data_IF_366692190830
#
_entry.id   IF_366692190830
#
_cell.length_a   1.000
_cell.length_b   1.000
_cell.length_c   1.000
_cell.angle_alpha   90.00
_cell.angle_beta   90.00
_cell.angle_gamma   90.00
#
_symmetry.space_group_name_H-M   'P 1'
#
loop_
_entity.id
_entity.type
_entity.pdbx_description
1 polymer ?
#
# COMPACT_ATOMS: atom_id res chain seq x y z
N UNK A 1 8.14 -3.69 0.59
CA UNK A 1 6.70 -4.38 -0.07
C UNK A 1 7.70 -5.74 -1.54
N UNK A 2 8.45 -5.49 -2.16
CA UNK A 2 8.89 -6.31 -3.80
C UNK A 2 8.13 -7.42 -3.49
N UNK A 3 8.72 -8.32 -1.90
CA UNK A 3 8.61 -9.75 -2.18
C UNK A 3 6.65 -9.79 -1.91
N UNK A 4 5.85 -9.36 -1.33
CA UNK A 4 4.68 -9.20 -1.23
C UNK A 4 3.85 -8.79 -2.71
N UNK A 5 4.44 -7.62 -3.61
CA UNK A 5 4.06 -7.92 -4.84
C UNK A 5 4.16 -9.27 -5.33
N UNK A 6 5.55 -9.69 -5.82
CA UNK A 6 5.55 -10.68 -6.23
C UNK A 6 4.78 -11.67 -5.89
N UNK A 7 4.30 -12.25 -4.85
CA UNK A 7 3.48 -13.03 -4.29
C UNK A 7 2.16 -13.07 -4.63
N UNK A 8 1.25 -11.61 -4.76
CA UNK A 8 0.61 -11.06 -5.20
C UNK A 8 0.38 -11.31 -6.90
N UNK A 9 1.16 -10.95 -7.45
CA UNK A 9 1.50 -11.73 -8.55
C UNK A 9 0.84 -13.12 -8.70
N UNK A 10 1.78 -13.97 -8.33
CA UNK A 10 1.64 -15.23 -8.38
C UNK A 10 0.41 -15.44 -7.83
N UNK A 11 -0.09 -15.11 -6.82
CA UNK A 11 -1.73 -15.01 -6.79
C UNK A 11 -3.09 -14.96 -7.81
N UNK A 12 -2.68 -13.71 -8.48
CA UNK A 12 -3.28 -13.10 -9.26
C UNK A 12 -3.21 -14.32 -10.29
N UNK A 13 -2.01 -14.36 -10.68
CA UNK A 13 -1.69 -15.61 -11.86
C UNK A 13 -2.56 -16.66 -12.02
N UNK A 14 -2.17 -17.44 -10.41
CA UNK A 14 -3.12 -18.44 -10.65
C UNK A 14 -4.54 -18.86 -10.12
N UNK A 15 -5.43 -17.29 -10.25
CA UNK A 15 -6.85 -16.91 -10.29
C UNK A 15 -7.35 -17.13 -9.03
N UNK A 16 -6.37 -16.70 -8.01
CA UNK A 16 -6.78 -17.14 -6.04
C UNK A 16 -7.96 -15.84 -5.99
N UNK A 17 -9.05 -16.16 -5.32
CA UNK A 17 -9.67 -15.81 -5.06
C UNK A 17 -9.48 -14.78 -3.80
N UNK A 18 -9.48 -13.14 -4.20
CA UNK A 18 -8.34 -12.29 -3.27
C UNK A 18 -8.94 -12.16 -1.90
N UNK A 19 -10.28 -12.02 -1.79
CA UNK A 19 -10.57 -11.88 -0.25
C UNK A 19 -10.30 -13.69 0.68
N UNK A 20 -10.29 -14.52 0.28
CA UNK A 20 -9.63 -15.51 0.87
C UNK A 20 -8.39 -15.69 1.12
N UNK A 21 -7.49 -15.31 -0.12
CA UNK A 21 -6.03 -14.99 0.53
C UNK A 21 -5.49 -13.31 1.35
N UNK A 22 -6.21 -12.41 1.18
CA UNK A 22 -6.43 -11.79 2.07
C UNK A 22 -6.67 -11.69 3.76
N UNK A 23 -7.62 -12.60 3.78
CA UNK A 23 -8.17 -13.36 5.07
C UNK A 23 -6.77 -13.84 5.58
N UNK A 24 -6.38 -14.75 4.81
CA UNK A 24 -4.95 -15.64 5.22
C UNK A 24 -3.86 -14.82 5.68
N UNK A 25 -3.95 -13.83 4.79
CA UNK A 25 -2.80 -13.12 4.81
C UNK A 25 -2.89 -11.81 5.96
N UNK A 26 -3.75 -11.81 6.57
CA UNK A 26 -4.72 -10.88 7.45
C UNK A 26 -4.07 -11.54 8.91
N UNK A 27 -4.31 -13.09 9.06
CA UNK A 27 -4.01 -13.60 10.09
C UNK A 27 -2.72 -13.53 10.72
N UNK A 28 -1.67 -13.64 9.22
CA UNK A 28 -0.18 -13.48 9.71
C UNK A 28 0.05 -12.15 10.42
N UNK A 29 -0.35 -11.52 9.64
CA UNK A 29 -0.22 -10.10 9.62
C UNK A 29 -0.67 -9.43 11.39
N UNK A 30 -1.53 -9.98 11.33
CA UNK A 30 -1.72 -10.02 12.92
C UNK A 30 -0.93 -10.62 14.15
N UNK A 31 -0.68 -12.03 13.82
CA UNK A 31 0.32 -12.91 14.58
C UNK A 31 1.46 -12.10 14.72
N UNK A 32 1.80 -11.52 13.21
CA UNK A 32 3.46 -10.80 13.70
C UNK A 32 3.40 -9.33 14.15
N UNK A 33 2.25 -8.66 14.19
CA UNK A 33 2.01 -7.88 15.02
C UNK A 33 2.11 -7.95 16.39
N UNK A 34 1.51 -9.26 17.17
CA UNK A 34 1.55 -10.19 18.24
C UNK A 34 2.91 -10.16 19.06
N UNK A 35 3.70 -11.23 18.17
CA UNK A 35 4.99 -11.32 17.85
C UNK A 35 5.86 -10.10 18.34
N UNK A 36 5.65 -9.38 17.38
CA UNK A 36 6.38 -8.04 17.82
C UNK A 36 5.94 -6.65 19.08
N UNK A 37 5.12 -6.79 19.51
CA UNK A 37 4.47 -6.43 20.57
C UNK A 37 5.12 -6.61 21.70
N UNK A 38 5.36 -8.04 21.72
CA UNK A 38 5.42 -9.56 23.18
C UNK A 38 7.38 -9.12 23.07
N UNK A 39 8.09 -8.77 21.93
CA UNK A 39 9.36 -8.66 22.04
C UNK A 39 10.01 -7.39 22.54
N UNK A 40 9.05 -6.07 21.85
CA UNK A 40 9.44 -4.57 22.22
C UNK A 40 9.04 -4.38 23.17
N UNK A 41 8.21 -5.03 24.45
CA UNK A 41 7.56 -5.30 25.34
C UNK A 41 6.93 -3.77 26.21
N UNK A 42 6.56 -3.53 24.90
CA UNK A 42 5.59 -1.75 25.01
C UNK A 42 3.96 -1.92 25.04
N UNK A 43 3.48 -1.34 26.48
CA UNK A 43 2.38 -1.22 25.99
C UNK A 43 1.61 -0.75 25.12
N UNK A 44 0.09 -1.74 25.22
CA UNK A 44 -0.53 -0.82 23.88
C UNK A 44 -1.12 0.26 23.53
N UNK A 45 -0.70 0.94 23.22
CA UNK A 45 -1.07 2.97 23.35
C UNK A 45 -1.67 2.97 22.18
N UNK A 46 -2.98 2.54 21.35
CA UNK A 46 -3.53 3.27 20.91
C UNK A 46 -4.75 4.40 21.22
N UNK A 47 -4.56 5.25 21.02
CA UNK A 47 -5.83 6.71 22.05
C UNK A 47 -6.92 6.29 21.17
N UNK A 48 -7.97 6.23 21.92
CA UNK A 48 -9.47 6.41 21.23
C UNK A 48 -9.82 7.06 19.90
N UNK A 49 -9.74 8.13 20.12
CA UNK A 49 -9.77 9.34 18.88
C UNK A 49 -8.65 8.77 17.59
N UNK A 50 -7.81 7.90 17.68
CA UNK A 50 -6.99 7.22 16.65
C UNK A 50 -7.81 6.22 16.06
N UNK A 51 -8.87 5.22 16.57
CA UNK A 51 -9.78 4.35 15.70
C UNK A 51 -9.88 4.60 14.93
N UNK A 52 -11.09 5.66 14.37
CA UNK A 52 -11.51 6.09 13.13
C UNK A 52 -10.50 6.03 12.45
N UNK A 53 -9.39 6.12 12.46
CA UNK A 53 -7.95 6.90 11.60
C UNK A 53 -7.08 5.44 11.39
N UNK A 54 -7.18 4.35 12.72
CA UNK A 54 -6.98 3.57 11.96
C UNK A 54 -7.57 2.00 11.31
N UNK A 55 -8.73 2.64 11.73
CA UNK A 55 -10.33 1.43 10.65
C UNK A 55 -10.24 2.45 9.24
N UNK A 56 -10.17 3.61 8.95
CA UNK A 56 -10.19 4.19 7.68
C UNK A 56 -8.99 3.86 6.91
N UNK A 57 -8.01 3.70 7.67
CA UNK A 57 -6.57 3.12 6.72
C UNK A 57 -6.77 1.61 6.78
N UNK A 58 -7.18 1.05 7.49
CA UNK A 58 -7.40 -0.44 7.33
C UNK A 58 -8.16 -0.96 5.85
N UNK A 59 -9.48 -0.14 6.41
CA UNK A 59 -10.24 -0.51 4.60
C UNK A 59 -9.72 0.13 3.57
N UNK A 60 -9.02 1.63 3.74
CA UNK A 60 -8.19 1.80 2.32
C UNK A 60 -7.21 0.49 1.72
N UNK A 61 -6.01 0.48 2.86
CA UNK A 61 -5.47 -0.84 2.59
C UNK A 61 -6.03 -1.64 1.64
N UNK A 62 -6.98 -2.49 2.79
CA UNK A 62 -7.84 -3.59 1.79
C UNK A 62 -8.28 -3.61 0.94
N UNK A 63 -8.80 -2.32 0.22
CA UNK A 63 -9.40 -1.47 -1.24
C UNK A 63 -8.29 -1.86 -2.13
N UNK A 64 -7.24 -1.35 -2.04
CA UNK A 64 -6.42 -0.94 -2.41
C UNK A 64 -5.25 -2.23 -2.78
N UNK A 65 -5.27 -3.16 -2.00
CA UNK A 65 -4.86 -4.32 -1.82
C UNK A 65 -5.88 -5.57 -3.28
N UNK A 66 -6.91 -5.41 -2.50
CA UNK A 66 -8.12 -6.04 -3.57
C UNK A 66 -7.98 -5.43 -5.02
N UNK A 67 -7.96 -4.36 -5.49
CA UNK A 67 -8.16 -3.77 -6.61
C UNK A 67 -6.88 -3.99 -6.89
N UNK A 68 -5.68 -4.08 -6.72
CA UNK A 68 -4.66 -4.25 -7.23
C UNK A 68 -4.54 -6.07 -7.24
N UNK A 69 -4.98 -6.91 -6.93
CA UNK A 69 -5.39 -8.33 -7.14
C UNK A 69 -6.35 -8.57 -8.14
N UNK A 70 -7.41 -7.87 -8.14
CA UNK A 70 -8.23 -7.83 -9.36
C UNK A 70 -7.46 -7.38 -10.44
N UNK A 71 -6.98 -6.58 -10.79
CA UNK A 71 -6.08 -5.64 -11.87
C UNK A 71 -5.03 -6.86 -12.40
N UNK A 72 -4.64 -7.46 -11.55
CA UNK A 72 -3.57 -8.73 -11.89
C UNK A 72 -3.90 -10.14 -12.43
N UNK A 73 -5.49 -10.39 -11.70
CA UNK A 73 -6.14 -11.32 -12.23
C UNK A 73 -7.34 -11.05 -13.46
N UNK A 74 -7.39 -9.94 -14.26
CA UNK A 74 -7.65 -9.62 -15.21
C UNK A 74 -6.54 -9.95 -16.31
N UNK A 75 -5.51 -9.93 -15.89
CA UNK A 75 -4.31 -10.31 -17.14
C UNK A 75 -3.03 -8.80 -17.15
N UNK A 76 -3.00 -8.07 -15.81
CA UNK A 76 -3.04 -7.05 -16.32
C UNK A 76 -1.43 -6.96 -15.60
N UNK A 77 0.02 -6.55 -16.32
CA UNK A 77 1.31 -7.48 -16.09
C UNK A 77 1.62 -6.31 -14.64
N UNK A 78 2.07 -7.24 -13.90
CA UNK A 78 3.06 -6.64 -12.69
C UNK A 78 4.14 -5.52 -12.84
N UNK A 79 4.49 -5.37 -14.22
CA UNK A 79 5.74 -4.52 -14.41
C UNK A 79 4.99 -3.07 -14.91
N UNK A 80 3.90 -2.98 -14.87
CA UNK A 80 3.00 -1.85 -15.16
C UNK A 80 2.34 -1.17 -14.13
N UNK A 81 1.75 -2.19 -13.61
CA UNK A 81 0.08 -2.33 -11.86
C UNK A 81 1.51 -2.01 -10.87
N UNK A 82 2.46 -2.48 -10.45
CA UNK A 82 3.17 -2.00 -9.48
C UNK A 82 3.85 -0.23 -9.65
N UNK A 83 4.40 -0.10 -10.55
CA UNK A 83 4.57 1.17 -10.66
C UNK A 83 3.92 2.24 -10.65
N UNK A 84 2.48 2.21 -11.25
CA UNK A 84 1.28 2.96 -11.45
C UNK A 84 0.70 2.70 -9.51
N UNK A 85 0.72 1.84 -8.99
CA UNK A 85 0.90 1.97 -7.44
C UNK A 85 1.16 2.53 -6.78
N UNK A 86 2.68 2.64 -6.97
CA UNK A 86 3.80 3.57 -6.52
C UNK A 86 3.22 5.03 -6.65
N UNK A 87 2.68 5.50 -7.81
CA UNK A 87 2.20 7.14 -7.61
C UNK A 87 1.52 7.26 -6.25
N UNK A 88 0.65 6.34 -5.80
CA UNK A 88 -0.03 6.97 -4.27
C UNK A 88 0.66 7.65 -3.52
N UNK A 89 2.03 7.81 -3.50
CA UNK A 89 2.79 8.77 -3.25
C UNK A 89 2.59 10.10 -3.55
N UNK A 90 2.12 10.55 -4.52
CA UNK A 90 2.00 12.00 -5.75
C UNK A 90 0.17 12.15 -4.66
N UNK A 91 -0.55 11.38 -4.12
CA UNK A 91 -1.31 11.61 -3.58
C UNK A 91 -1.43 11.89 -1.68
N UNK A 92 -0.55 11.16 -1.62
CA UNK A 92 0.22 11.43 -0.37
C UNK A 92 0.63 12.33 0.11
N UNK A 93 1.80 13.24 -1.00
CA UNK A 93 2.45 13.96 -0.80
C UNK A 93 1.08 15.40 -1.19
N UNK A 94 0.40 15.17 -2.03
CA UNK A 94 -0.37 16.33 -2.09
C UNK A 94 -1.38 16.53 -1.19
N UNK A 95 -2.07 15.34 -0.30
CA UNK A 95 -2.60 15.22 0.91
C UNK A 95 -2.28 16.47 1.85
N UNK A 96 -0.98 15.90 2.35
CA UNK A 96 -0.11 16.34 3.35
C UNK A 96 0.66 17.77 3.32
N UNK A 97 0.26 18.07 2.08
CA UNK A 97 0.59 19.77 1.57
C UNK A 97 -0.97 20.59 2.12
N UNK A 98 -1.79 19.80 1.35
CA UNK A 98 -3.23 20.46 1.60
C UNK A 98 -4.07 20.27 3.51
N UNK A 99 -3.75 19.06 3.58
CA UNK A 99 -4.03 18.98 5.28
C UNK A 99 -3.04 19.24 6.26
N UNK A 100 -1.99 18.91 6.32
CA UNK A 100 -0.64 19.28 7.14
C UNK A 100 -0.18 20.52 7.00
N UNK A 101 -0.37 21.54 5.90
CA UNK A 101 0.22 22.48 5.21
C UNK A 101 2.24 22.59 4.81
N UNK A 102 2.40 20.96 5.16
CA UNK A 102 3.98 20.54 5.26
C UNK A 102 4.56 21.60 3.72
N UNK A 103 5.49 22.22 3.75
CA UNK A 103 5.77 22.75 2.89
C UNK A 103 6.53 22.06 1.99
N UNK A 104 6.20 21.50 0.64
CA UNK A 104 6.72 21.42 -0.39
C UNK A 104 7.97 22.03 -1.07
N UNK A 105 9.29 21.62 -0.70
CA UNK A 105 10.59 22.45 -1.23
C UNK A 105 10.62 22.44 -2.96
N UNK A 106 11.15 23.04 -3.43
CA UNK A 106 11.01 22.70 -4.77
C UNK A 106 11.79 21.25 -5.23
N UNK A 107 12.84 20.95 -5.00
CA UNK A 107 13.54 19.74 -4.43
C UNK A 107 12.47 18.62 -4.57
N UNK A 108 11.85 18.53 -3.29
CA UNK A 108 10.48 17.23 -3.44
C UNK A 108 9.27 17.39 -5.08
N UNK A 109 9.23 18.50 -5.29
CA UNK A 109 8.62 18.76 -6.90
C UNK A 109 9.05 17.91 -7.82
N UNK A 110 10.64 18.61 -7.93
CA UNK A 110 11.10 17.56 -9.26
C UNK A 110 11.48 16.59 -8.74
N UNK A 111 11.57 16.09 -7.40
CA UNK A 111 11.55 14.37 -7.29
C UNK A 111 10.40 13.59 -7.97
N UNK A 112 9.35 14.01 -7.61
CA UNK A 112 7.72 13.91 -8.14
C UNK A 112 7.93 13.94 -9.23
N UNK A 113 8.11 14.79 -10.15
CA UNK A 113 8.14 14.86 -11.66
C UNK A 113 9.21 13.80 -12.47
N UNK A 114 10.33 14.00 -12.01
CA UNK A 114 10.95 12.69 -12.18
C UNK A 114 10.61 10.99 -12.40
N UNK A 115 10.16 10.98 -10.91
CA UNK A 115 10.16 10.12 -10.47
C UNK A 115 8.24 9.32 -11.76
N UNK A 116 7.71 10.32 -11.92
CA UNK A 116 6.12 10.19 -12.13
C UNK A 116 6.67 9.77 -13.59
N UNK A 117 7.58 10.49 -14.53
CA UNK A 117 8.29 10.19 -15.87
C UNK A 117 8.82 9.01 -16.11
N UNK A 118 9.45 8.87 -15.01
CA UNK A 118 10.04 7.14 -14.89
C UNK A 118 9.50 6.32 -14.89
N UNK A 119 8.27 6.01 -14.18
CA UNK A 119 7.05 5.04 -13.78
C UNK A 119 5.86 5.37 -15.73
N UNK A 120 5.84 6.67 -15.67
CA UNK A 120 5.56 6.81 -16.91
C UNK A 120 6.29 6.02 -18.25
N UNK A 121 7.33 5.70 -18.37
CA UNK A 121 8.39 5.47 -19.28
C UNK A 121 8.21 3.55 -19.23
N UNK A 122 8.30 3.50 -18.11
CA UNK A 122 8.00 1.76 -17.46
C UNK A 122 6.83 1.31 -18.21
N UNK A 123 5.53 2.15 -17.92
CA UNK A 123 4.34 1.75 -17.83
C UNK A 123 3.89 1.53 -19.18
N UNK A 124 4.91 1.73 -20.56
CA UNK A 124 4.44 2.41 -21.80
C UNK A 124 4.92 1.11 -22.48
#
# INVERSE_FOLDING_TARGET
>A
FGMANFFWKVAGVNDVYSPSFMLTEGVFVVITAIIIHIFQKQTYALRPSMFGIASLSGVATAGGIYLTMLALKLGGEGSVIFPIKSMSVVVAVLLSYFVFRESVTFTKVLGLILGMSSIFLLSR
#
